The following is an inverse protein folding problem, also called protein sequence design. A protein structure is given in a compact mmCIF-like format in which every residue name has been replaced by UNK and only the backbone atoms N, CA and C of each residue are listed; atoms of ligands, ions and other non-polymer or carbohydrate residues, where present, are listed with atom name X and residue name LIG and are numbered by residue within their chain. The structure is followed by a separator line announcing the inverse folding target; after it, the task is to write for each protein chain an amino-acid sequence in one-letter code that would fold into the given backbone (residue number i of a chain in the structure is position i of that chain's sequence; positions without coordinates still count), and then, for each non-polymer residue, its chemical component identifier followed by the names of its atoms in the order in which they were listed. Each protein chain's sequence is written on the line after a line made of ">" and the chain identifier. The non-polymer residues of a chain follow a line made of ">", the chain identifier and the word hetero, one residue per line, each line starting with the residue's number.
data_IF_456470080993
#
_entry.id   IF_456470080993
#
_cell.length_a   1.000
_cell.length_b   1.000
_cell.length_c   1.000
_cell.angle_alpha   90.00
_cell.angle_beta   90.00
_cell.angle_gamma   90.00
#
_symmetry.space_group_name_H-M   'P 1'
#
loop_
_entity.id
_entity.type
_entity.pdbx_description
1 polymer ?
#
# COMPACT_ATOMS: atom_id res chain seq x y z
N UNK A 1 -15.46 11.47 0.07
CA UNK A 1 -14.06 10.85 0.13
C UNK A 1 -14.40 9.68 0.88
N UNK A 2 -15.60 9.25 2.10
CA UNK A 2 -15.77 7.98 2.50
C UNK A 2 -16.12 6.93 1.17
N UNK A 3 -17.24 7.30 0.72
CA UNK A 3 -17.76 5.84 -0.31
C UNK A 3 -16.89 5.58 -1.52
N UNK A 4 -15.75 7.26 -1.97
CA UNK A 4 -14.67 6.83 -3.31
C UNK A 4 -13.69 5.68 -2.26
N UNK A 5 -13.57 6.26 -0.98
CA UNK A 5 -12.57 5.17 -0.21
C UNK A 5 -12.79 3.48 -0.61
N UNK A 6 -14.36 2.81 0.09
CA UNK A 6 -14.96 2.08 0.35
C UNK A 6 -15.22 1.46 -1.30
N UNK A 7 -15.15 2.33 -2.14
CA UNK A 7 -15.07 1.65 -3.60
C UNK A 7 -13.71 1.45 -4.10
N UNK A 8 -12.41 1.93 -3.49
CA UNK A 8 -11.31 1.66 -3.85
C UNK A 8 -10.64 0.89 -3.22
N UNK A 9 -11.33 0.06 -2.45
CA UNK A 9 -11.05 -0.96 -1.23
C UNK A 9 -11.92 -1.94 -2.16
N UNK A 10 -12.89 -2.01 -2.79
CA UNK A 10 -13.81 -2.89 -3.40
C UNK A 10 -12.99 -3.30 -4.58
N UNK A 11 -12.74 -2.31 -5.57
CA UNK A 11 -12.25 -2.60 -6.43
C UNK A 11 -10.57 -3.70 -6.34
N UNK A 12 -9.97 -2.73 -5.69
CA UNK A 12 -8.40 -3.67 -5.51
C UNK A 12 -8.60 -4.82 -5.00
N UNK A 13 -10.07 -5.09 -4.25
CA UNK A 13 -10.11 -6.82 -4.31
C UNK A 13 -10.55 -7.47 -5.05
N UNK A 14 -11.43 -6.90 -5.85
CA UNK A 14 -11.82 -7.22 -7.22
C UNK A 14 -10.62 -7.77 -8.49
N UNK A 15 -9.72 -7.01 -7.88
CA UNK A 15 -8.27 -6.84 -8.94
C UNK A 15 -8.49 -6.42 -10.45
N UNK A 16 -9.18 -4.88 -9.85
CA UNK A 16 -9.45 -4.08 -11.33
C UNK A 16 -8.63 -2.66 -10.79
N UNK A 17 -7.25 -2.46 -11.66
CA UNK A 17 -6.61 -1.81 -11.15
C UNK A 17 -6.88 -0.18 -11.26
N UNK A 18 -7.73 0.10 -12.48
CA UNK A 18 -8.34 0.88 -13.39
C UNK A 18 -9.27 1.84 -12.76
N UNK A 19 -9.69 1.40 -12.00
CA UNK A 19 -10.75 1.66 -11.09
C UNK A 19 -10.77 1.84 -9.66
N UNK A 20 -9.33 0.93 -9.28
CA UNK A 20 -8.60 1.48 -7.94
C UNK A 20 -8.05 2.96 -7.91
N UNK A 21 -7.34 2.93 -8.66
CA UNK A 21 -6.63 3.88 -8.77
C UNK A 21 -7.68 5.52 -9.12
N UNK A 22 -8.62 5.14 -9.91
CA UNK A 22 -9.59 6.59 -10.16
C UNK A 22 -10.43 6.55 -9.00
N UNK A 23 -10.78 5.69 -8.30
CA UNK A 23 -11.76 6.03 -6.49
C UNK A 23 -10.94 6.46 -5.48
N UNK A 24 -8.98 6.05 -5.33
CA UNK A 24 -8.55 6.47 -4.59
C UNK A 24 -8.10 7.95 -4.56
N UNK A 25 -8.20 8.31 -6.00
CA UNK A 25 -8.33 9.88 -6.33
C UNK A 25 -9.57 11.04 -6.25
N UNK A 26 -10.70 10.28 -5.78
CA UNK A 26 -11.72 10.72 -5.28
C UNK A 26 -11.42 11.02 -3.91
N UNK A 27 -11.16 9.51 -2.98
CA UNK A 27 -10.87 9.24 -1.67
C UNK A 27 -9.85 10.21 -0.81
N UNK A 28 -8.66 10.82 -1.33
CA UNK A 28 -8.10 11.61 -0.90
C UNK A 28 -8.38 13.11 -0.79
N UNK A 29 -8.68 13.57 -0.10
CA UNK A 29 -8.71 15.24 0.01
C UNK A 29 -7.69 15.87 0.64
N UNK A 30 -6.93 16.45 -0.02
CA UNK A 30 -5.47 17.30 0.38
C UNK A 30 -5.29 17.88 1.54
N UNK A 31 -6.51 18.19 2.27
CA UNK A 31 -6.24 19.32 3.17
C UNK A 31 -7.19 18.64 4.41
N UNK A 32 -8.08 17.95 4.37
CA UNK A 32 -8.99 17.44 5.37
C UNK A 32 -8.96 15.56 5.42
N UNK A 33 -7.78 14.85 4.59
CA UNK A 33 -8.45 13.64 4.91
C UNK A 33 -6.82 13.06 6.32
N UNK A 34 -7.15 12.66 6.66
CA UNK A 34 -6.46 12.56 8.07
C UNK A 34 -5.23 11.31 7.56
N UNK A 35 -3.79 11.91 7.96
CA UNK A 35 -2.95 10.88 7.73
C UNK A 35 -2.64 9.64 8.09
N UNK A 36 -3.51 8.98 9.02
CA UNK A 36 -3.82 7.62 9.22
C UNK A 36 -4.77 6.99 8.02
N UNK A 37 -5.83 7.49 7.69
CA UNK A 37 -6.57 7.45 6.44
C UNK A 37 -5.99 7.64 5.38
N UNK A 38 -5.35 8.37 5.28
CA UNK A 38 -4.61 9.04 3.92
C UNK A 38 -3.77 7.49 3.87
N UNK A 39 -2.76 7.08 4.89
CA UNK A 39 -1.49 6.37 4.87
C UNK A 39 -2.37 4.73 4.19
N UNK A 40 -3.85 4.65 4.79
CA UNK A 40 -4.04 2.90 4.47
C UNK A 40 -4.83 3.49 2.95
N UNK A 41 -5.09 4.43 2.35
CA UNK A 41 -6.29 4.80 1.20
C UNK A 41 -4.42 4.66 0.12
N UNK A 42 -3.39 5.12 0.55
CA UNK A 42 -2.15 5.19 -0.01
C UNK A 42 -1.95 3.50 -0.53
N UNK A 43 -1.94 2.73 0.70
CA UNK A 43 -1.60 1.24 0.66
C UNK A 43 -2.41 0.65 -0.28
N UNK A 44 -3.80 0.84 -0.88
CA UNK A 44 -4.80 0.31 -1.68
C UNK A 44 -4.27 1.01 -3.20
N UNK A 45 -3.88 2.39 -3.42
CA UNK A 45 -3.03 2.69 -4.28
C UNK A 45 -1.86 2.38 -4.81
N UNK A 46 -1.20 2.10 -4.11
CA UNK A 46 0.24 1.32 -4.54
C UNK A 46 -0.05 -0.47 -4.60
N UNK A 47 -1.60 -0.75 -4.15
CA UNK A 47 -1.69 -2.09 -4.59
C UNK A 47 -2.38 -2.08 -6.04
N UNK A 48 -2.95 -0.78 -6.79
CA UNK A 48 -3.26 -0.40 -7.90
C UNK A 48 -2.41 -0.28 -8.84
N UNK A 49 -1.37 0.77 -8.31
CA UNK A 49 -0.02 0.69 -9.30
C UNK A 49 1.21 -0.91 -9.22
N UNK A 50 0.89 -1.60 -8.49
CA UNK A 50 1.31 -2.53 -8.64
C UNK A 50 0.57 -3.76 -9.99
N UNK A 51 -0.85 -3.71 -9.56
CA UNK A 51 -1.05 -4.42 -10.56
C UNK A 51 -1.66 -3.85 -11.83
N UNK A 52 -1.12 -3.09 -12.09
CA UNK A 52 -1.17 -2.28 -13.72
C UNK A 52 0.27 -2.56 -14.22
N UNK A 53 1.20 -3.16 -13.68
CA UNK A 53 2.42 -3.37 -13.81
C UNK A 53 3.83 -2.22 -13.32
N UNK A 54 3.12 -0.90 -12.75
CA UNK A 54 3.55 -0.02 -12.24
C UNK A 54 4.35 -0.55 -11.10
N UNK A 55 5.82 -1.43 -11.26
CA UNK A 55 6.52 -1.23 -9.71
C UNK A 55 7.12 -0.16 -9.09
N UNK A 56 7.95 0.33 -9.57
CA UNK A 56 8.26 2.29 -8.68
C UNK A 56 7.28 2.85 -8.26
N UNK A 57 6.44 2.63 -9.05
CA UNK A 57 5.10 3.70 -8.48
C UNK A 57 4.38 3.45 -7.31
N UNK A 58 4.57 1.92 -7.35
CA UNK A 58 3.30 1.38 -6.14
C UNK A 58 4.72 1.10 -5.49
N UNK A 59 5.92 1.20 -5.09
CA UNK A 59 7.08 1.04 -4.36
C UNK A 59 7.19 2.65 -3.29
N UNK A 60 7.18 3.39 -4.28
CA UNK A 60 7.34 4.77 -4.30
C UNK A 60 6.43 5.56 -3.10
N UNK A 61 4.62 5.43 -3.96
CA UNK A 61 3.89 5.16 -3.48
C UNK A 61 3.76 4.39 -1.51
N UNK A 62 4.00 3.32 -1.45
CA UNK A 62 3.90 2.03 -0.29
C UNK A 62 5.11 3.17 1.02
N UNK A 63 6.25 3.52 0.04
CA UNK A 63 7.19 3.79 1.34
C UNK A 63 6.88 5.23 1.92
N UNK A 64 6.09 6.35 1.32
CA UNK A 64 5.72 7.21 1.82
C UNK A 64 4.42 7.34 2.42
N UNK A 65 3.82 6.04 2.42
CA UNK A 65 2.30 5.68 3.14
C UNK A 65 3.02 5.07 4.42
N UNK A 66 3.87 4.50 4.40
CA UNK A 66 4.60 3.96 5.64
C UNK A 66 5.21 5.19 6.73
N UNK A 67 5.83 5.79 5.41
CA UNK A 67 6.01 7.04 6.75
C UNK A 67 5.36 7.91 6.92
N UNK A 68 4.63 8.46 6.16
CA UNK A 68 3.03 9.02 6.63
C UNK A 68 2.42 7.93 7.78
N UNK A 69 2.35 6.81 7.78
CA UNK A 69 1.43 5.91 9.35
C UNK A 69 2.53 6.26 10.24
N UNK A 70 3.79 6.39 9.96
CA UNK A 70 4.33 6.07 11.70
C UNK A 70 4.10 5.35 12.46
N UNK A 71 4.37 5.01 13.38
CA UNK A 71 4.13 3.77 14.54
C UNK A 71 2.53 3.20 14.65
N UNK A 72 1.46 3.36 13.18
CA UNK A 72 0.47 3.41 13.30
C UNK A 72 0.19 1.36 13.73
N UNK A 73 -0.73 1.27 13.96
CA UNK A 73 -0.83 -0.66 14.89
C UNK A 73 -1.71 -1.11 14.32
N UNK A 74 -2.80 -0.33 13.56
CA UNK A 74 -3.78 -0.69 12.71
C UNK A 74 -3.65 -2.34 12.47
N UNK A 75 -4.47 -3.12 12.61
CA UNK A 75 -4.29 -4.19 12.08
C UNK A 75 -5.23 -4.45 10.59
N UNK A 76 -6.12 -3.58 9.72
CA UNK A 76 -6.50 -3.91 8.78
C UNK A 76 -5.05 -3.61 8.01
N UNK A 77 -4.84 -1.74 8.77
CA UNK A 77 -3.29 -1.30 7.57
C UNK A 77 -1.82 -2.30 7.60
N UNK A 78 -1.61 -2.64 8.74
CA UNK A 78 -0.96 -3.69 8.56
C UNK A 78 -0.79 -5.03 7.56
N UNK A 79 -2.07 -5.40 7.83
CA UNK A 79 -2.45 -6.43 6.47
C UNK A 79 -2.25 -6.34 5.10
N UNK A 80 -2.82 -4.86 4.76
CA UNK A 80 -2.21 -4.42 3.34
C UNK A 80 -0.77 -4.25 3.04
N UNK A 81 0.19 -3.90 4.34
CA UNK A 81 1.60 -3.76 4.29
C UNK A 81 1.70 -5.32 3.81
N UNK A 82 1.73 -6.00 4.90
CA UNK A 82 1.85 -7.49 4.61
C UNK A 82 1.72 -8.06 3.52
N UNK A 83 0.55 -7.93 2.65
CA UNK A 83 0.23 -8.44 1.49
C UNK A 83 0.61 -7.76 0.07
N UNK A 84 0.57 -6.29 0.11
CA UNK A 84 1.56 -5.70 -0.73
C UNK A 84 3.25 -6.14 -0.73
N UNK A 85 3.50 -6.06 0.28
CA UNK A 85 5.50 -7.16 0.18
C UNK A 85 4.98 -7.92 -0.38
N UNK A 86 4.42 -9.34 0.28
CA UNK A 86 4.16 -10.32 -0.33
C UNK A 86 3.83 -10.36 -1.85
N UNK A 87 3.65 -9.54 -2.19
CA UNK A 87 3.34 -9.59 -4.24
C UNK A 87 4.55 -9.11 -5.00
N UNK A 88 5.08 -8.46 -3.94
CA UNK A 88 6.43 -7.38 -4.23
C UNK A 88 7.69 -8.31 -4.54
N UNK A 89 8.03 -9.20 -3.37
CA UNK A 89 9.16 -10.58 -3.41
C UNK A 89 8.49 -11.49 -4.47
N UNK A 90 7.20 -11.67 -4.64
CA UNK A 90 6.89 -13.05 -5.54
C UNK A 90 7.69 -12.74 -6.64
N UNK A 91 7.50 -11.31 -7.06
CA UNK A 91 8.58 -11.52 -8.66
C UNK A 91 9.56 -10.84 -8.36
N UNK A 92 10.09 -10.03 -7.63
CA UNK A 92 10.89 -8.71 -7.40
C UNK A 92 11.80 -8.98 -6.43
N UNK A 93 12.14 -9.54 -6.08
CA UNK A 93 12.95 -10.17 -4.56
C UNK A 93 14.36 -9.43 -4.73
N UNK A 94 15.03 -9.68 -6.07
CA UNK A 94 15.47 -9.29 -6.28
C UNK A 94 16.30 -7.75 -6.54
N UNK A 95 15.40 -7.26 -6.37
CA UNK A 95 15.18 -5.40 -7.04
C UNK A 95 15.53 -4.69 -6.17
N UNK A 96 16.18 -3.72 -6.34
CA UNK A 96 16.93 -3.32 -4.80
C UNK A 96 15.82 -2.52 -4.06
N UNK A 97 14.83 -1.58 -4.71
CA UNK A 97 13.40 -1.10 -4.34
C UNK A 97 12.49 -2.01 -3.50
N UNK A 98 12.50 -3.28 -3.92
CA UNK A 98 11.59 -4.14 -2.94
C UNK A 98 12.46 -4.27 -1.88
N UNK A 99 14.19 -4.71 -1.81
CA UNK A 99 14.67 -4.71 -0.06
C UNK A 99 14.81 -3.28 0.20
N UNK A 100 14.50 -2.62 -0.12
CA UNK A 100 14.76 -1.13 0.31
C UNK A 100 13.07 -0.53 1.33
N UNK A 101 12.27 -1.91 0.68
CA UNK A 101 11.11 -1.51 1.30
C UNK A 101 10.80 -2.47 2.48
N UNK A 102 10.93 -3.54 2.17
CA UNK A 102 11.20 -4.64 3.07
C UNK A 102 12.15 -4.43 4.54
N UNK A 103 13.27 -3.52 4.54
CA UNK A 103 13.59 -3.02 5.32
C UNK A 103 13.65 -1.82 6.02
N UNK A 104 12.42 -1.08 5.32
CA UNK A 104 12.03 0.34 6.04
C UNK A 104 10.83 -0.13 6.72
N UNK A 105 9.83 -1.34 6.33
CA UNK A 105 8.93 -1.84 6.75
C UNK A 105 9.19 -2.54 8.07
N UNK A 106 10.20 -3.40 7.93
CA UNK A 106 11.20 -4.08 9.05
C UNK A 106 11.33 -3.46 10.38
N UNK A 107 12.13 -1.92 9.82
CA UNK A 107 11.92 -1.10 11.09
C UNK A 107 10.62 -0.10 11.51
N UNK A 108 9.87 -0.29 10.67
CA UNK A 108 8.66 0.52 10.97
C UNK A 108 7.41 -0.28 11.71
N UNK A 109 7.43 -1.51 11.89
CA UNK A 109 6.77 -2.48 12.18
C UNK A 109 7.32 -3.75 12.74
N UNK A 110 8.50 -4.00 13.41
CA UNK A 110 9.25 -4.76 14.06
C UNK A 110 8.44 -5.72 14.85
N UNK A 111 7.24 -5.92 14.81
CA UNK A 111 6.10 -7.28 15.06
C UNK A 111 5.62 -7.48 14.26
N UNK A 112 5.51 -7.08 12.75
CA UNK A 112 4.91 -7.41 11.76
C UNK A 112 5.45 -8.88 10.82
N UNK A 113 4.70 -9.89 10.55
CA UNK A 113 5.03 -11.07 10.41
C UNK A 113 4.90 -10.48 8.91
N UNK A 114 6.05 -10.63 7.91
CA UNK A 114 5.99 -10.40 6.61
C UNK A 114 6.06 -12.06 6.04
N UNK A 115 5.28 -12.08 4.72
CA UNK A 115 5.81 -13.26 3.60
C UNK A 115 7.51 -13.11 3.29
N UNK A 116 7.52 -14.32 3.04
CA UNK A 116 8.75 -14.42 2.54
C UNK A 116 8.63 -15.01 1.43
N UNK A 117 9.96 -14.96 0.18
CA UNK A 117 9.69 -15.20 -0.95
C UNK A 117 10.03 -16.92 -1.26
N UNK A 118 8.84 -17.80 -1.76
CA UNK A 118 9.04 -19.42 -2.25
C UNK A 118 10.17 -19.50 -2.90
#
# INVERSE_FOLDING_TARGET
>A
WELAGEAAHCFRDLGQPHETLRFVEQAIDPVHTPARTRALIEMVRAAGALRSGDLEQAISIATGAVGLAGSLQSSRYLQYVADLHGLLIGKNVSHPSVRAFTELVGVSYPTLVLPKSA
#
